data_IF_582139752090
#
_entry.id   IF_582139752090
#
_cell.length_a   1.000
_cell.length_b   1.000
_cell.length_c   1.000
_cell.angle_alpha   90.00
_cell.angle_beta   90.00
_cell.angle_gamma   90.00
#
_symmetry.space_group_name_H-M   'P 1'
#
loop_
_entity.id
_entity.type
_entity.pdbx_description
1 polymer ?
#
# COMPACT_ATOMS: atom_id res chain seq x y z
N UNK A 1 6.36 5.92 -16.46
CA UNK A 1 5.71 6.13 -15.13
C UNK A 1 5.89 4.69 -14.07
N UNK A 2 6.18 5.19 -13.16
CA UNK A 2 6.51 4.42 -11.91
C UNK A 2 5.06 4.33 -10.84
N UNK A 3 4.22 3.04 -10.53
CA UNK A 3 3.16 2.93 -9.77
C UNK A 3 3.98 2.04 -8.80
N UNK A 4 3.49 3.02 -7.50
CA UNK A 4 3.54 2.20 -6.24
C UNK A 4 2.76 1.94 -5.41
N UNK A 5 2.36 0.87 -4.85
CA UNK A 5 1.29 0.54 -4.16
C UNK A 5 1.18 0.71 -2.77
N UNK A 6 0.15 1.19 -2.06
CA UNK A 6 0.30 1.94 -1.08
C UNK A 6 -0.99 0.77 -0.27
N UNK A 7 -0.86 -0.49 0.99
CA UNK A 7 -1.40 -1.11 1.28
C UNK A 7 -1.57 -0.40 3.41
N UNK A 8 -2.58 -0.30 3.72
CA UNK A 8 -2.91 -0.31 5.07
C UNK A 8 -3.84 -1.26 5.25
N UNK A 9 -3.43 -1.52 7.24
CA UNK A 9 -4.52 -2.19 8.03
C UNK A 9 -4.48 -1.20 9.09
N UNK A 10 -6.12 -1.43 9.96
CA UNK A 10 -6.44 -0.41 11.04
C UNK A 10 -5.19 -0.85 12.01
N UNK A 11 -4.90 -2.50 12.49
CA UNK A 11 -4.79 -2.79 13.41
C UNK A 11 -3.72 -3.95 13.35
N UNK A 12 -2.69 -3.95 13.96
CA UNK A 12 -1.25 -4.82 13.51
C UNK A 12 -1.99 -6.42 13.93
N UNK A 13 -2.74 -6.87 14.22
CA UNK A 13 -3.62 -7.86 13.82
C UNK A 13 -4.24 -8.29 12.58
N UNK A 14 -4.33 -6.86 11.92
CA UNK A 14 -5.05 -7.11 10.45
C UNK A 14 -3.52 -7.14 9.67
N UNK A 15 -3.72 -8.20 8.55
CA UNK A 15 -2.92 -8.44 7.39
C UNK A 15 -3.00 -7.38 6.62
N UNK A 16 -2.36 -6.31 6.55
CA UNK A 16 -2.26 -5.15 5.90
C UNK A 16 -1.57 -5.60 4.27
N UNK A 17 -1.43 -6.73 4.54
CA UNK A 17 -0.60 -7.15 2.85
C UNK A 17 -1.43 -7.95 1.59
N UNK A 18 -2.68 -8.23 2.53
CA UNK A 18 -3.76 -9.63 1.95
C UNK A 18 -4.15 -8.56 0.71
N UNK A 19 -4.40 -7.12 0.17
CA UNK A 19 -4.76 -7.07 -0.95
C UNK A 19 -3.32 -7.02 -2.30
N UNK A 20 -2.11 -7.26 -1.41
CA UNK A 20 -1.10 -6.85 -2.40
C UNK A 20 -0.95 -7.74 -3.23
N UNK A 21 -1.46 -8.94 -3.54
CA UNK A 21 -0.65 -9.95 -4.69
C UNK A 21 -2.04 -9.57 -5.51
N UNK A 22 -3.36 -9.22 -5.46
CA UNK A 22 -4.57 -8.53 -5.63
C UNK A 22 -4.54 -7.58 -6.42
N UNK A 23 -3.74 -6.41 -5.67
CA UNK A 23 -3.20 -5.30 -6.62
C UNK A 23 -2.29 -5.50 -7.41
N UNK A 24 -1.24 -6.19 -7.33
CA UNK A 24 -0.04 -6.90 -8.43
C UNK A 24 -0.75 -7.40 -9.91
N UNK A 25 -1.59 -8.03 -9.09
CA UNK A 25 -2.32 -8.72 -10.32
C UNK A 25 -3.11 -7.73 -11.26
N UNK A 26 -3.98 -6.58 -10.91
CA UNK A 26 -4.78 -5.93 -11.05
C UNK A 26 -3.36 -5.00 -12.38
N UNK A 27 -2.63 -4.17 -11.46
CA UNK A 27 -1.35 -3.82 -12.46
C UNK A 27 -1.09 -4.62 -13.51
N UNK A 28 -0.67 -5.76 -12.82
CA UNK A 28 -0.15 -6.45 -14.23
C UNK A 28 -0.99 -7.08 -15.28
N UNK A 29 -2.10 -6.78 -15.43
CA UNK A 29 -3.33 -6.97 -16.35
C UNK A 29 -3.55 -5.37 -17.35
N UNK A 30 -3.39 -5.03 -16.18
CA UNK A 30 -2.92 -3.38 -16.92
C UNK A 30 -2.02 -2.96 -17.50
N UNK A 31 -1.33 -3.89 -17.53
CA UNK A 31 0.18 -3.32 -18.45
C UNK A 31 0.97 -2.63 -17.32
N UNK A 32 1.23 -2.43 -16.20
CA UNK A 32 1.90 -1.62 -15.17
C UNK A 32 2.39 -2.43 -14.20
N UNK A 33 3.58 -2.15 -14.04
CA UNK A 33 4.31 -3.27 -12.51
C UNK A 33 4.15 -2.07 -11.88
N UNK A 34 4.58 -2.34 -10.57
CA UNK A 34 4.92 -1.97 -9.14
C UNK A 34 6.13 -1.67 -8.90
N UNK A 35 6.68 -0.67 -8.66
CA UNK A 35 8.37 -0.31 -8.36
C UNK A 35 8.37 -0.25 -6.78
N UNK A 36 6.94 -0.28 -5.98
CA UNK A 36 7.71 -0.21 -4.34
C UNK A 36 6.47 -0.69 -3.84
N UNK A 37 5.93 -1.08 -2.78
CA UNK A 37 5.15 -0.92 -1.58
C UNK A 37 5.16 -0.77 -0.06
N UNK A 38 4.67 0.32 -0.19
CA UNK A 38 4.25 1.12 1.46
C UNK A 38 3.32 0.68 2.12
N UNK A 39 3.53 -0.08 3.48
CA UNK A 39 2.55 -0.84 4.15
C UNK A 39 2.62 -0.41 5.48
N UNK A 40 1.61 0.24 5.82
CA UNK A 40 1.27 0.98 7.44
C UNK A 40 0.11 0.31 8.24
N UNK A 41 0.51 -0.12 9.51
CA UNK A 41 -0.62 -0.40 10.12
C UNK A 41 -0.98 0.43 11.09
N UNK A 42 -1.54 1.26 10.83
CA UNK A 42 -2.14 2.43 11.72
C UNK A 42 -3.47 2.71 11.31
N UNK A 43 -4.39 2.93 12.35
CA UNK A 43 -5.84 3.26 12.25
C UNK A 43 -5.96 4.12 11.13
N UNK A 44 -7.34 4.48 10.78
CA UNK A 44 -7.48 5.35 9.89
C UNK A 44 -7.77 6.91 10.38
N UNK A 45 -8.28 6.80 11.73
CA UNK A 45 -8.04 8.15 12.44
C UNK A 45 -6.86 8.63 13.11
N UNK A 46 -5.58 8.28 12.49
CA UNK A 46 -4.37 8.44 12.95
C UNK A 46 -3.58 9.55 11.88
N UNK A 47 -3.55 11.05 11.83
CA UNK A 47 -2.84 11.93 10.97
C UNK A 47 -1.54 11.20 10.77
N UNK A 48 -0.82 10.88 11.46
CA UNK A 48 0.52 10.12 11.29
C UNK A 48 0.54 8.70 10.92
N UNK A 49 0.71 8.98 9.50
CA UNK A 49 0.89 7.72 8.44
C UNK A 49 2.29 7.69 7.86
N UNK A 50 3.37 7.13 8.36
CA UNK A 50 4.82 7.45 8.09
C UNK A 50 4.88 7.17 6.58
N UNK A 51 4.40 5.40 6.29
CA UNK A 51 4.56 5.26 4.76
C UNK A 51 3.87 5.73 3.83
N UNK A 52 2.33 6.78 4.02
CA UNK A 52 1.33 7.11 3.62
C UNK A 52 2.43 8.46 2.55
N UNK A 53 3.14 9.19 3.82
CA UNK A 53 3.88 10.43 3.84
C UNK A 53 4.99 10.21 2.93
N UNK A 54 6.00 9.37 3.14
CA UNK A 54 7.03 8.57 2.35
C UNK A 54 6.88 8.62 0.77
N UNK A 55 5.24 8.34 0.28
CA UNK A 55 4.99 8.00 -0.53
C UNK A 55 4.56 9.31 -1.70
N UNK A 56 4.43 9.97 -0.61
CA UNK A 56 3.36 11.43 -1.00
C UNK A 56 4.77 12.89 -1.42
N UNK A 57 5.96 12.67 -0.51
CA UNK A 57 7.23 13.51 -0.52
C UNK A 57 8.25 12.87 -0.97
#
# INVERSE_FOLDING_TARGET
MFVFGYLRASTSEQDASRAKNALKAFANQHGHRIAGWYIDNVSGTTMNRPELIRLLW
#
